data_IF_584573539662
#
_entry.id   IF_584573539662
#
_cell.length_a   1.000
_cell.length_b   1.000
_cell.length_c   1.000
_cell.angle_alpha   90.00
_cell.angle_beta   90.00
_cell.angle_gamma   90.00
#
_symmetry.space_group_name_H-M   'P 1'
#
loop_
_entity.id
_entity.type
_entity.pdbx_description
1 polymer ?
#
# COMPACT_ATOMS: atom_id res chain seq x y z
N UNK A 1 -92.33 -17.63 -22.00
CA UNK A 1 -92.29 -16.15 -22.24
C UNK A 1 -91.02 -15.71 -21.51
N UNK A 2 -89.75 -16.27 -22.40
CA UNK A 2 -89.33 -15.16 -23.68
C UNK A 2 -88.86 -14.21 -23.34
N UNK A 3 -87.70 -13.92 -22.99
CA UNK A 3 -87.00 -12.85 -23.53
C UNK A 3 -85.62 -12.51 -23.71
N UNK A 4 -85.02 -13.52 -24.61
CA UNK A 4 -83.50 -13.95 -24.84
C UNK A 4 -83.21 -12.85 -26.04
N UNK A 5 -82.59 -12.36 -25.43
CA UNK A 5 -81.72 -11.10 -26.75
C UNK A 5 -80.66 -10.83 -26.22
N UNK A 6 -79.53 -11.71 -26.67
CA UNK A 6 -78.17 -11.05 -27.16
C UNK A 6 -77.98 -9.66 -27.08
N UNK A 7 -76.51 -9.14 -26.62
CA UNK A 7 -75.80 -7.98 -27.13
C UNK A 7 -74.34 -8.38 -26.61
N UNK A 8 -74.09 -8.76 -28.31
CA UNK A 8 -72.40 -9.33 -28.73
C UNK A 8 -71.65 -8.10 -28.27
N UNK A 9 -70.50 -8.71 -27.88
CA UNK A 9 -68.90 -8.20 -27.31
C UNK A 9 -68.86 -6.90 -27.46
N UNK A 10 -68.54 -5.93 -26.78
CA UNK A 10 -67.14 -5.46 -26.78
C UNK A 10 -66.10 -5.08 -25.52
N UNK A 11 -64.88 -6.31 -26.05
CA UNK A 11 -63.70 -5.94 -25.01
C UNK A 11 -63.09 -5.23 -25.02
N UNK A 12 -63.03 -4.23 -23.96
CA UNK A 12 -62.62 -3.39 -23.60
C UNK A 12 -61.66 -3.78 -22.30
N UNK A 13 -60.38 -4.60 -23.31
CA UNK A 13 -59.00 -4.62 -22.51
C UNK A 13 -58.83 -3.31 -22.24
N UNK A 14 -58.84 -3.06 -20.58
CA UNK A 14 -58.08 -2.04 -20.32
C UNK A 14 -56.68 -2.12 -20.14
N UNK A 15 -55.93 -1.33 -21.05
CA UNK A 15 -54.18 -1.59 -21.09
C UNK A 15 -54.12 -0.39 -20.30
N UNK A 16 -54.04 -0.49 -18.98
CA UNK A 16 -53.87 0.60 -17.80
C UNK A 16 -53.26 0.19 -16.77
N UNK A 17 -51.97 -0.59 -17.64
CA UNK A 17 -50.96 -1.02 -16.42
C UNK A 17 -49.45 -0.09 -17.51
N UNK A 18 -48.63 0.07 -16.15
CA UNK A 18 -48.27 0.71 -16.98
C UNK A 18 -47.61 2.43 -17.28
N UNK A 19 -47.51 3.34 -16.35
CA UNK A 19 -46.57 4.56 -16.51
C UNK A 19 -46.06 5.22 -15.56
N UNK A 20 -45.92 4.52 -14.00
CA UNK A 20 -45.35 5.67 -12.99
C UNK A 20 -44.04 5.24 -12.79
N UNK A 21 -43.55 4.44 -12.99
CA UNK A 21 -41.94 4.07 -12.62
C UNK A 21 -40.59 4.13 -12.54
N UNK A 22 -40.95 5.24 -13.68
CA UNK A 22 -39.75 5.66 -14.36
C UNK A 22 -38.64 6.95 -13.38
N UNK A 23 -39.21 7.55 -12.80
CA UNK A 23 -38.77 8.90 -11.75
C UNK A 23 -37.93 8.52 -11.07
N UNK A 24 -38.59 7.55 -9.96
CA UNK A 24 -38.24 7.06 -8.53
C UNK A 24 -36.78 6.39 -8.63
N UNK A 25 -36.75 6.06 -9.82
CA UNK A 25 -35.20 5.17 -10.06
C UNK A 25 -33.88 5.55 -10.34
N UNK A 26 -34.17 7.44 -10.98
CA UNK A 26 -33.23 7.88 -11.74
C UNK A 26 -32.72 8.89 -10.00
N UNK A 27 -33.18 9.12 -9.08
CA UNK A 27 -33.37 9.71 -7.86
C UNK A 27 -32.08 8.54 -6.49
N UNK A 28 -32.65 7.28 -6.99
CA UNK A 28 -31.67 6.29 -6.60
C UNK A 28 -30.43 5.95 -6.67
N UNK A 29 -30.78 6.17 -8.27
CA UNK A 29 -29.03 5.85 -9.27
C UNK A 29 -28.07 6.99 -8.83
N UNK A 30 -28.91 8.47 -8.60
CA UNK A 30 -28.06 9.59 -8.51
C UNK A 30 -27.45 9.29 -6.97
N UNK A 31 -28.50 8.60 -6.02
CA UNK A 31 -27.95 8.48 -4.85
C UNK A 31 -26.61 7.65 -4.58
N UNK A 32 -26.83 5.93 -5.45
CA UNK A 32 -25.85 5.25 -5.06
C UNK A 32 -24.42 6.04 -6.18
N UNK A 33 -24.78 7.18 -7.22
CA UNK A 33 -23.35 7.46 -7.94
C UNK A 33 -23.14 8.46 -6.84
N UNK A 34 -23.43 9.41 -6.35
CA UNK A 34 -23.36 9.97 -4.97
C UNK A 34 -22.27 9.04 -3.92
N UNK A 35 -22.67 8.29 -2.92
CA UNK A 35 -22.26 7.18 -2.51
C UNK A 35 -20.73 6.99 -3.00
N UNK A 36 -20.96 6.03 -4.52
CA UNK A 36 -19.99 5.74 -4.72
C UNK A 36 -18.63 6.74 -4.92
N UNK A 37 -18.96 7.87 -4.90
CA UNK A 37 -17.85 8.85 -5.88
C UNK A 37 -17.50 9.66 -4.15
N UNK A 38 -18.71 9.67 -3.05
CA UNK A 38 -18.22 9.38 -1.76
C UNK A 38 -16.85 8.72 -1.37
N UNK A 39 -16.95 7.37 -1.42
CA UNK A 39 -16.31 6.53 -1.20
C UNK A 39 -15.00 6.92 -1.72
N UNK A 40 -15.25 7.20 -3.15
CA UNK A 40 -13.68 7.17 -3.85
C UNK A 40 -13.09 8.16 -3.55
N UNK A 41 -13.56 9.21 -3.25
CA UNK A 41 -13.10 10.48 -2.49
C UNK A 41 -12.64 10.68 -1.32
N UNK A 42 -12.94 9.57 -0.48
CA UNK A 42 -12.53 9.15 0.90
C UNK A 42 -11.79 8.19 0.67
N UNK A 43 -11.45 7.37 -0.06
CA UNK A 43 -10.38 6.59 -0.41
C UNK A 43 -8.76 7.00 -0.92
N UNK A 44 -9.09 8.18 -1.66
CA UNK A 44 -8.09 9.15 -2.09
C UNK A 44 -7.51 10.02 -0.52
N UNK A 45 -8.24 10.32 -0.26
CA UNK A 45 -8.11 11.22 0.81
C UNK A 45 -7.12 10.33 2.60
N UNK A 46 -7.62 9.27 2.25
CA UNK A 46 -6.88 8.36 3.21
C UNK A 46 -5.81 7.91 2.46
N UNK A 47 -5.66 7.95 1.01
CA UNK A 47 -3.90 6.95 0.86
C UNK A 47 -3.37 8.50 0.53
N UNK A 48 -3.68 10.06 0.20
CA UNK A 48 -2.64 10.67 0.29
C UNK A 48 -2.65 11.26 1.47
N UNK A 49 -3.38 10.98 2.61
CA UNK A 49 -2.96 11.49 4.46
C UNK A 49 -1.95 10.36 4.71
N UNK A 50 -2.13 9.23 4.40
CA UNK A 50 -1.04 8.01 4.46
C UNK A 50 0.39 7.97 4.23
N UNK A 51 0.21 8.72 2.82
CA UNK A 51 1.52 9.18 1.58
C UNK A 51 2.21 10.44 2.70
N UNK A 52 1.58 11.34 3.03
CA UNK A 52 2.24 12.90 3.72
C UNK A 52 2.83 12.58 4.87
N UNK A 53 1.89 11.21 5.58
CA UNK A 53 2.32 11.27 6.50
C UNK A 53 3.74 10.63 6.82
N UNK A 54 3.92 9.41 6.05
CA UNK A 54 5.05 8.78 5.86
C UNK A 54 6.31 9.87 5.72
N UNK A 55 5.78 10.82 4.66
CA UNK A 55 7.08 11.76 4.21
C UNK A 55 7.26 12.09 5.01
N UNK A 56 6.22 13.06 6.26
CA UNK A 56 6.35 13.90 7.10
C UNK A 56 7.01 13.01 8.16
N UNK A 57 7.09 12.25 8.47
CA UNK A 57 8.11 11.38 9.59
C UNK A 57 9.43 11.31 9.17
N UNK A 58 9.77 11.20 7.58
CA UNK A 58 10.78 11.03 7.66
C UNK A 58 11.46 12.85 7.45
N UNK A 59 11.33 13.68 6.95
CA UNK A 59 11.25 15.10 7.04
C UNK A 59 11.17 15.18 8.79
N UNK A 60 10.73 14.65 9.09
CA UNK A 60 10.59 15.21 10.84
C UNK A 60 12.27 14.59 11.86
N UNK A 61 12.82 13.75 11.00
CA UNK A 61 13.97 13.19 11.65
C UNK A 61 14.84 14.65 11.29
N UNK A 62 15.37 14.97 12.40
CA UNK A 62 16.16 16.15 12.72
C UNK A 62 17.64 15.51 12.55
N UNK A 63 18.03 15.66 11.03
CA UNK A 63 19.37 15.53 10.59
C UNK A 63 20.06 16.49 11.07
N UNK A 64 20.91 16.66 11.94
CA UNK A 64 22.18 17.39 12.24
C UNK A 64 23.00 17.30 11.16
N UNK A 65 23.33 18.65 10.72
CA UNK A 65 24.25 18.40 9.36
C UNK A 65 25.45 18.32 10.19
N UNK A 66 25.95 18.57 10.98
CA UNK A 66 27.24 18.33 11.42
C UNK A 66 27.83 17.05 12.43
N UNK A 67 26.17 15.71 12.34
CA UNK A 67 26.59 14.58 12.34
C UNK A 67 27.24 13.94 11.77
N UNK A 68 27.15 13.97 10.08
CA UNK A 68 27.19 13.31 9.36
C UNK A 68 29.34 14.28 8.71
N UNK A 69 30.04 13.26 8.39
CA UNK A 69 31.52 13.54 8.09
C UNK A 69 31.31 14.76 6.96
N UNK A 70 31.52 15.73 6.76
CA UNK A 70 31.57 16.50 5.65
C UNK A 70 32.82 16.48 4.66
N UNK A 71 33.37 15.61 5.40
CA UNK A 71 34.91 15.42 4.00
C UNK A 71 34.92 14.68 3.01
N UNK A 72 35.98 14.88 2.44
CA UNK A 72 36.15 13.86 1.47
C UNK A 72 36.22 12.28 1.61
N UNK A 73 35.92 11.10 1.72
CA UNK A 73 35.37 10.31 1.43
C UNK A 73 37.20 9.65 1.49
N UNK A 74 37.51 8.48 2.57
CA UNK A 74 39.58 7.95 2.62
C UNK A 74 39.19 7.38 0.79
N UNK A 75 40.04 7.23 0.57
CA UNK A 75 40.28 6.41 -0.75
C UNK A 75 40.40 4.88 -0.24
N UNK A 76 39.99 4.06 -1.27
CA UNK A 76 39.71 2.59 -1.24
C UNK A 76 40.92 2.14 -0.74
N UNK A 77 41.65 1.01 -0.02
CA UNK A 77 42.71 0.69 0.46
C UNK A 77 43.34 -0.31 -0.35
N UNK A 78 44.76 -0.08 -0.69
CA UNK A 78 45.46 -0.80 -1.70
C UNK A 78 45.13 -2.10 -1.36
N UNK A 79 44.88 -3.24 -2.40
CA UNK A 79 44.85 -4.68 -2.25
C UNK A 79 46.43 -4.88 -2.00
N UNK A 80 46.39 -5.92 -0.88
CA UNK A 80 47.68 -6.71 -0.52
C UNK A 80 47.32 -7.53 -1.03
N UNK A 81 48.93 -7.87 -1.93
CA UNK A 81 49.17 -9.18 -2.51
C UNK A 81 47.95 -8.85 -3.73
N UNK A 82 47.29 -8.50 -4.28
CA UNK A 82 46.15 -8.27 -5.38
C UNK A 82 44.91 -8.88 -4.75
N UNK A 83 44.73 -8.87 -3.25
CA UNK A 83 43.46 -8.95 -2.70
C UNK A 83 43.04 -7.98 -1.86
N UNK A 84 42.30 -7.38 -2.02
CA UNK A 84 40.97 -6.79 -1.52
C UNK A 84 40.54 -7.44 -0.06
N UNK A 85 40.63 -6.33 1.10
CA UNK A 85 39.76 -6.62 1.70
C UNK A 85 38.04 -6.75 1.86
N UNK A 86 37.86 -7.69 2.57
CA UNK A 86 36.06 -8.57 2.47
C UNK A 86 35.22 -8.10 3.42
N UNK A 87 34.25 -7.29 3.58
CA UNK A 87 33.26 -7.22 4.70
C UNK A 87 32.06 -7.67 4.45
N UNK A 88 31.24 -8.46 4.92
CA UNK A 88 30.47 -9.30 5.30
C UNK A 88 29.46 -8.76 6.56
N UNK A 89 28.37 -8.54 6.74
CA UNK A 89 27.08 -8.10 7.33
C UNK A 89 26.51 -9.76 7.62
N UNK A 90 26.50 -9.58 9.09
CA UNK A 90 25.76 -10.81 9.36
C UNK A 90 24.47 -10.38 10.61
N UNK A 91 23.64 -11.04 10.18
CA UNK A 91 21.93 -10.75 10.24
C UNK A 91 21.48 -11.88 11.11
N UNK A 92 21.14 -11.67 12.67
CA UNK A 92 20.36 -13.06 12.73
C UNK A 92 19.31 -12.79 12.98
N UNK A 93 18.40 -13.51 12.66
CA UNK A 93 16.83 -12.81 12.81
C UNK A 93 16.20 -14.35 13.50
N UNK A 94 15.27 -13.48 14.71
CA UNK A 94 14.66 -14.37 15.14
C UNK A 94 12.75 -14.79 14.97
N UNK A 95 13.15 -15.33 13.55
CA UNK A 95 11.40 -15.60 13.36
C UNK A 95 11.29 -16.87 13.35
N UNK A 96 9.84 -17.12 13.38
CA UNK A 96 8.93 -18.18 13.63
C UNK A 96 8.35 -18.43 12.58
N UNK A 97 8.35 -18.87 11.65
CA UNK A 97 7.13 -18.94 10.39
C UNK A 97 6.28 -17.69 10.32
N UNK A 98 6.33 -17.00 8.91
CA UNK A 98 5.30 -16.25 8.63
C UNK A 98 5.25 -14.54 9.14
N UNK A 99 5.94 -14.42 10.01
CA UNK A 99 6.69 -13.13 10.53
C UNK A 99 7.65 -12.28 9.86
N UNK A 100 7.39 -11.41 9.94
CA UNK A 100 8.10 -10.23 9.63
C UNK A 100 9.30 -10.31 10.72
N UNK A 101 10.65 -11.16 10.52
CA UNK A 101 11.66 -11.20 11.50
C UNK A 101 12.14 -9.73 12.06
N UNK A 102 12.35 -9.70 13.31
CA UNK A 102 12.95 -8.77 14.04
C UNK A 102 14.43 -9.57 13.80
N UNK A 103 15.58 -9.06 13.76
CA UNK A 103 16.83 -9.13 13.75
C UNK A 103 17.59 -8.58 14.88
N UNK A 104 17.78 -9.38 16.34
CA UNK A 104 18.75 -8.90 17.33
C UNK A 104 19.78 -9.16 17.65
N UNK A 105 20.47 -9.41 16.16
CA UNK A 105 22.16 -9.86 15.94
C UNK A 105 22.25 -9.40 14.99
N UNK A 106 23.52 -7.90 15.01
CA UNK A 106 23.76 -7.31 13.96
C UNK A 106 25.39 -7.91 13.66
N UNK A 107 25.86 -8.56 13.33
CA UNK A 107 27.59 -8.42 13.48
C UNK A 107 28.33 -7.92 12.35
N UNK A 108 29.39 -7.36 12.10
CA UNK A 108 30.33 -7.15 10.85
C UNK A 108 31.40 -7.69 11.20
N UNK A 109 31.34 -8.51 9.72
CA UNK A 109 33.00 -9.99 9.57
C UNK A 109 33.68 -8.40 8.63
N UNK A 110 35.15 -8.70 8.96
CA UNK A 110 36.00 -7.95 8.04
C UNK A 110 37.03 -9.42 8.04
N UNK A 111 37.25 -9.60 6.32
CA UNK A 111 38.67 -10.26 6.70
C UNK A 111 39.76 -9.52 6.08
N UNK A 112 40.75 -9.06 6.04
CA UNK A 112 42.04 -8.43 5.72
C UNK A 112 42.48 -8.63 4.35
N UNK A 113 43.13 -8.14 3.29
CA UNK A 113 43.38 -8.47 2.47
C UNK A 113 44.71 -9.69 1.90
N UNK A 114 45.60 -9.72 2.80
CA UNK A 114 46.50 -10.58 2.80
C UNK A 114 45.71 -12.27 3.43
N UNK A 115 44.36 -12.10 4.04
CA UNK A 115 43.83 -12.95 4.37
C UNK A 115 44.50 -13.94 5.88
N UNK A 116 45.24 -13.43 6.74
CA UNK A 116 45.89 -13.60 7.76
C UNK A 116 44.79 -12.73 8.65
N UNK A 117 43.99 -12.22 8.84
CA UNK A 117 43.24 -11.57 10.39
C UNK A 117 41.50 -11.30 9.76
N UNK A 118 41.04 -11.87 10.88
CA UNK A 118 39.37 -11.79 10.93
C UNK A 118 39.06 -11.19 11.98
N UNK A 119 38.52 -10.14 11.85
CA UNK A 119 37.51 -9.24 12.77
C UNK A 119 35.79 -9.65 12.61
N UNK A 120 35.53 -9.43 14.02
CA UNK A 120 34.40 -9.76 14.53
C UNK A 120 33.89 -8.81 15.31
N UNK A 121 32.82 -7.76 14.63
CA UNK A 121 32.61 -6.45 15.54
C UNK A 121 30.63 -6.86 15.29
N UNK A 122 30.56 -6.55 17.00
CA UNK A 122 28.86 -6.74 17.16
C UNK A 122 28.43 -5.30 17.68
N UNK A 123 26.96 -5.19 16.53
CA UNK A 123 26.38 -3.96 16.74
C UNK A 123 25.30 -4.11 17.65
N UNK A 124 25.24 -3.80 19.14
CA UNK A 124 24.07 -4.33 19.76
C UNK A 124 23.15 -3.04 19.61
#
# INVERSE_FOLDING_TARGET
MSDDYLSVEDQVDDPRRAKTEKRRNRWLLFSVLGVLVAVLLAGIGIATWYGKSAVDALDNINRDSNLMPTGERPAPVDPVEGKAPLNMVLMGSDTRGGERGRSDVLQLLHISGDRQNVFLMSIP
#
